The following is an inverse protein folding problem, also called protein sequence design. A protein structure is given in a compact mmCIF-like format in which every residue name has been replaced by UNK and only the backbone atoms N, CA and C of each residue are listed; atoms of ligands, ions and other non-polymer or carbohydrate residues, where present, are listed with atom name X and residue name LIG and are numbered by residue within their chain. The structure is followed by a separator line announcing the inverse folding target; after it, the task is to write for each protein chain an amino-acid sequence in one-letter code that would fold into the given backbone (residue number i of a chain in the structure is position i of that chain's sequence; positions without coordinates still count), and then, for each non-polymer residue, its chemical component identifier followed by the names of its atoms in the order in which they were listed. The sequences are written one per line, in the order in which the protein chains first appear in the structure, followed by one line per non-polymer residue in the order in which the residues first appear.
data_IF_667898723395
#
_entry.id   IF_667898723395
#
_cell.length_a   1.000
_cell.length_b   1.000
_cell.length_c   1.000
_cell.angle_alpha   90.00
_cell.angle_beta   90.00
_cell.angle_gamma   90.00
#
_symmetry.space_group_name_H-M   'P 1'
#
loop_
_entity.id
_entity.type
_entity.pdbx_description
1 polymer ?
#
# COMPACT_ATOMS: atom_id res chain seq x y z
N UNK A 1 13.93 -37.05 28.97
CA UNK A 1 15.66 -37.33 28.31
C UNK A 1 16.72 -36.24 28.39
N UNK A 2 17.92 -37.04 29.09
CA UNK A 2 18.66 -36.02 29.61
C UNK A 2 19.64 -35.61 28.94
N UNK A 3 19.95 -36.19 28.00
CA UNK A 3 20.95 -36.05 26.28
C UNK A 3 20.51 -34.78 25.87
N UNK A 4 18.78 -35.02 25.82
CA UNK A 4 18.39 -33.94 24.93
C UNK A 4 18.52 -32.25 25.56
N UNK A 5 18.56 -32.40 27.19
CA UNK A 5 18.44 -31.27 27.90
C UNK A 5 20.37 -30.90 28.20
N UNK A 6 21.27 -31.80 27.91
CA UNK A 6 22.75 -30.91 27.82
C UNK A 6 22.77 -30.74 26.48
N UNK A 7 22.05 -31.26 25.01
CA UNK A 7 22.26 -31.00 23.63
C UNK A 7 21.46 -29.66 23.68
N UNK A 8 20.68 -29.37 24.43
CA UNK A 8 19.68 -27.97 24.57
C UNK A 8 20.63 -27.16 25.47
N UNK A 9 21.17 -27.41 26.07
CA UNK A 9 22.17 -26.31 27.64
C UNK A 9 22.92 -25.96 26.51
N UNK A 10 23.82 -26.26 25.25
CA UNK A 10 24.91 -25.87 24.62
C UNK A 10 24.12 -24.63 23.73
N UNK A 11 23.00 -24.96 23.44
CA UNK A 11 22.45 -24.15 21.98
C UNK A 11 21.75 -22.70 22.81
N UNK A 12 22.03 -22.00 22.87
CA UNK A 12 21.74 -20.78 23.27
C UNK A 12 20.62 -20.34 22.74
N UNK A 13 20.36 -20.32 21.27
CA UNK A 13 19.12 -19.97 20.98
C UNK A 13 17.90 -21.01 21.16
N UNK A 14 18.35 -22.22 21.19
CA UNK A 14 16.87 -23.18 21.11
C UNK A 14 16.95 -22.99 22.77
N UNK A 15 17.41 -22.62 23.55
CA UNK A 15 17.35 -22.03 24.92
C UNK A 15 16.24 -20.65 24.81
N UNK A 16 16.46 -19.90 24.26
CA UNK A 16 15.52 -19.12 24.29
C UNK A 16 14.83 -18.79 23.27
N UNK A 17 14.49 -19.89 22.71
CA UNK A 17 12.83 -20.79 21.73
C UNK A 17 12.23 -20.82 23.10
N UNK A 18 13.04 -21.99 23.60
CA UNK A 18 12.23 -22.63 24.67
C UNK A 18 11.72 -21.91 25.65
N UNK A 19 12.29 -21.10 26.02
CA UNK A 19 11.56 -19.94 27.06
C UNK A 19 10.61 -19.13 26.40
N UNK A 20 10.37 -18.96 25.20
CA UNK A 20 9.07 -18.50 24.25
C UNK A 20 7.89 -19.43 24.51
N UNK A 21 8.21 -20.90 24.14
CA UNK A 21 7.37 -21.37 24.44
C UNK A 21 6.83 -21.97 25.65
N UNK A 22 7.54 -21.94 26.99
CA UNK A 22 7.14 -21.51 27.97
C UNK A 22 6.16 -20.64 28.75
N UNK A 23 6.95 -19.70 27.70
CA UNK A 23 6.20 -18.27 28.12
C UNK A 23 4.13 -18.29 27.48
N UNK A 24 4.62 -18.70 26.47
CA UNK A 24 3.38 -18.97 25.52
C UNK A 24 2.52 -20.27 26.04
N UNK A 25 3.06 -21.06 26.65
CA UNK A 25 2.21 -22.32 27.35
C UNK A 25 1.56 -21.44 28.91
N UNK A 26 2.29 -20.81 29.41
CA UNK A 26 2.41 -20.08 30.53
C UNK A 26 0.76 -19.15 30.52
N UNK A 27 1.31 -17.88 29.65
CA UNK A 27 0.19 -16.60 29.48
C UNK A 27 -0.76 -17.05 28.41
N UNK A 28 -0.46 -17.93 27.77
CA UNK A 28 -1.47 -18.21 26.74
C UNK A 28 -1.00 -16.96 25.36
N UNK A 29 -1.79 -18.06 24.01
CA UNK A 29 -1.52 -17.22 22.77
C UNK A 29 -1.81 -15.46 22.36
N UNK A 30 -2.79 -15.72 23.48
CA UNK A 30 -3.64 -14.14 23.14
C UNK A 30 -2.94 -12.72 24.30
N UNK A 31 -2.19 -13.23 25.06
CA UNK A 31 -1.76 -12.37 26.03
C UNK A 31 -0.97 -11.47 25.43
N UNK A 32 -1.29 -9.95 26.13
CA UNK A 32 0.17 -9.26 25.59
C UNK A 32 1.45 -8.85 25.66
N UNK A 33 1.94 -9.58 26.86
CA UNK A 33 3.54 -9.69 26.89
C UNK A 33 4.02 -10.44 26.18
N UNK A 34 3.26 -11.69 25.66
CA UNK A 34 3.82 -13.14 24.79
C UNK A 34 4.24 -12.20 23.42
N UNK A 35 3.26 -11.03 22.47
CA UNK A 35 3.73 -10.53 21.57
C UNK A 35 4.64 -9.89 21.72
N UNK A 36 5.02 -8.97 22.96
CA UNK A 36 5.71 -8.16 23.17
C UNK A 36 7.31 -9.15 22.87
N UNK A 37 6.89 -10.09 23.84
CA UNK A 37 8.83 -11.02 23.74
C UNK A 37 8.69 -11.63 22.65
N UNK A 38 7.93 -11.68 21.66
CA UNK A 38 8.34 -12.31 20.24
C UNK A 38 8.89 -11.01 19.37
N UNK A 39 8.31 -9.98 19.43
CA UNK A 39 8.39 -8.70 19.14
C UNK A 39 10.13 -8.49 19.11
N UNK A 40 10.58 -8.24 20.47
CA UNK A 40 11.94 -8.29 21.12
C UNK A 40 12.79 -8.56 20.46
N UNK A 41 12.32 -10.34 20.53
CA UNK A 41 13.50 -11.51 19.90
C UNK A 41 13.63 -11.62 18.64
N UNK A 42 12.54 -10.84 17.72
CA UNK A 42 12.91 -10.61 16.75
C UNK A 42 13.64 -9.70 16.02
N UNK A 43 13.00 -8.45 16.83
CA UNK A 43 14.72 -6.94 16.95
C UNK A 43 15.99 -7.81 17.05
N UNK A 44 15.84 -8.96 18.15
CA UNK A 44 17.76 -9.13 18.77
C UNK A 44 18.23 -10.32 17.75
N UNK A 45 17.23 -10.87 17.09
CA UNK A 45 17.77 -11.67 15.43
C UNK A 45 18.19 -11.33 14.25
N UNK A 46 17.29 -9.67 14.35
CA UNK A 46 18.01 -8.92 13.31
C UNK A 46 19.35 -8.20 13.69
N UNK A 47 19.09 -7.62 14.80
CA UNK A 47 20.26 -6.87 15.41
C UNK A 47 21.84 -8.24 14.72
N UNK A 48 21.74 -9.57 15.30
CA UNK A 48 22.64 -10.54 14.79
C UNK A 48 22.95 -10.85 13.20
N UNK A 49 22.16 -10.33 12.44
CA UNK A 49 21.81 -10.55 10.97
C UNK A 49 20.95 -11.58 10.90
N UNK A 50 20.29 -12.27 11.32
CA UNK A 50 19.57 -13.33 11.04
C UNK A 50 18.12 -13.20 10.97
N UNK A 51 17.63 -12.55 9.54
CA UNK A 51 16.36 -11.81 9.29
C UNK A 51 15.57 -12.96 9.01
N UNK A 52 15.81 -14.10 8.82
CA UNK A 52 14.93 -15.20 8.21
C UNK A 52 14.29 -16.04 9.93
N UNK A 53 14.82 -15.82 10.96
CA UNK A 53 14.35 -15.88 12.18
C UNK A 53 13.62 -14.36 12.74
N UNK A 54 13.93 -13.63 12.11
CA UNK A 54 13.28 -12.37 12.85
C UNK A 54 11.70 -11.93 11.46
N UNK A 55 11.63 -12.64 10.65
CA UNK A 55 10.41 -12.20 9.92
C UNK A 55 9.47 -13.67 10.07
N UNK A 56 10.01 -14.47 10.56
CA UNK A 56 9.07 -15.96 10.75
C UNK A 56 8.63 -15.80 12.00
N UNK A 57 9.26 -14.96 13.12
CA UNK A 57 8.55 -14.36 14.36
C UNK A 57 7.84 -13.22 14.14
N UNK A 58 8.09 -12.33 13.73
CA UNK A 58 7.05 -11.32 13.48
C UNK A 58 6.11 -11.55 12.41
N UNK A 59 6.13 -12.46 11.76
CA UNK A 59 4.97 -13.01 11.18
C UNK A 59 4.11 -13.57 12.24
N UNK A 60 4.51 -14.37 12.59
CA UNK A 60 3.68 -15.49 13.51
C UNK A 60 2.90 -14.45 14.95
N UNK A 61 3.65 -13.19 14.96
CA UNK A 61 3.47 -11.98 15.90
C UNK A 61 2.13 -11.56 15.31
N UNK A 62 1.93 -11.19 14.15
CA UNK A 62 1.28 -10.38 13.32
C UNK A 62 -0.53 -11.10 12.83
N UNK A 63 -0.26 -12.68 12.92
CA UNK A 63 -1.06 -13.84 12.70
C UNK A 63 -1.55 -13.40 14.15
N UNK A 64 -1.15 -13.73 15.87
CA UNK A 64 -1.76 -12.97 16.68
C UNK A 64 -2.56 -12.00 16.92
N UNK A 65 -1.65 -11.40 16.52
CA UNK A 65 -2.48 -9.86 16.51
C UNK A 65 -3.79 -9.65 15.51
N UNK A 66 -3.56 -10.24 14.65
CA UNK A 66 -5.03 -10.33 13.20
C UNK A 66 -5.92 -10.98 14.36
N UNK A 67 -5.46 -11.90 14.58
CA UNK A 67 -6.42 -12.79 15.56
C UNK A 67 -7.40 -12.58 16.26
N UNK A 68 -6.30 -11.96 17.11
CA UNK A 68 -7.11 -11.15 18.50
C UNK A 68 -8.11 -9.48 18.27
N UNK A 69 -7.05 -8.84 17.78
CA UNK A 69 -7.34 -7.08 18.08
C UNK A 69 -7.51 -6.79 16.35
N UNK A 70 -7.60 -7.36 15.43
CA UNK A 70 -8.11 -7.35 14.54
C UNK A 70 -7.17 -5.85 13.41
N UNK A 71 -7.14 -5.61 12.60
CA UNK A 71 -6.11 -5.02 11.83
C UNK A 71 -6.15 -3.65 12.33
N UNK A 72 -7.38 -3.05 12.67
CA UNK A 72 -7.46 -1.58 13.12
C UNK A 72 -6.59 -1.05 14.12
N UNK A 73 -6.09 -2.52 14.86
CA UNK A 73 -5.85 -1.60 16.04
C UNK A 73 -4.17 -1.01 16.13
N UNK A 74 -3.75 0.08 16.00
CA UNK A 74 -2.53 0.38 16.40
C UNK A 74 -1.45 -0.32 16.25
N UNK A 75 -1.32 -1.50 17.20
CA UNK A 75 -0.06 -2.13 17.70
C UNK A 75 -0.38 -3.56 16.62
N UNK A 76 -1.49 -3.53 15.91
CA UNK A 76 -1.56 -4.48 14.91
C UNK A 76 -0.76 -3.93 13.58
N UNK A 77 -1.27 -2.75 13.52
CA UNK A 77 -0.59 -2.07 12.02
C UNK A 77 1.07 -1.78 12.56
N UNK A 78 1.76 -1.05 13.25
CA UNK A 78 2.51 -1.28 14.16
C UNK A 78 3.83 -2.16 13.68
N UNK A 79 3.31 -3.53 14.34
CA UNK A 79 3.93 -4.88 13.94
C UNK A 79 3.79 -5.18 11.86
N UNK A 80 2.80 -4.95 11.59
CA UNK A 80 2.78 -4.98 9.95
C UNK A 80 3.95 -3.76 9.39
N UNK A 81 4.25 -2.95 9.76
CA UNK A 81 4.76 -1.32 9.12
C UNK A 81 5.86 -1.99 9.91
N UNK A 82 6.77 -2.53 10.75
CA UNK A 82 8.12 -3.05 11.16
C UNK A 82 8.24 -4.56 10.43
N UNK A 83 7.48 -5.21 9.92
CA UNK A 83 7.68 -6.10 9.09
C UNK A 83 8.12 -5.58 7.91
N UNK A 84 7.19 -4.85 7.27
CA UNK A 84 7.37 -4.16 5.85
C UNK A 84 9.08 -3.46 5.83
N UNK A 85 9.15 -2.80 7.17
CA UNK A 85 10.42 -2.23 6.80
C UNK A 85 11.32 -3.02 6.54
N UNK A 86 11.51 -3.87 7.33
CA UNK A 86 12.77 -4.77 7.55
C UNK A 86 12.51 -5.96 6.14
N UNK A 87 11.22 -6.17 5.34
CA UNK A 87 11.60 -6.78 3.76
C UNK A 87 12.06 -5.38 3.28
N UNK A 88 11.86 -4.47 2.89
CA UNK A 88 12.48 -3.49 2.21
C UNK A 88 13.70 -2.93 2.61
N UNK A 89 14.34 -3.20 3.95
CA UNK A 89 15.47 -2.74 4.11
C UNK A 89 16.77 -4.22 3.80
N UNK A 90 15.97 -5.13 4.12
CA UNK A 90 16.76 -6.58 3.83
C UNK A 90 16.63 -6.67 2.15
N UNK A 91 15.88 -5.97 1.36
CA UNK A 91 15.90 -6.25 -0.11
C UNK A 91 17.26 -5.46 -0.65
N UNK A 92 17.00 -3.97 -0.40
CA UNK A 92 17.75 -2.92 -0.75
C UNK A 92 19.25 -3.44 -0.34
N UNK A 93 19.53 -4.04 1.11
CA UNK A 93 20.97 -4.47 1.43
C UNK A 93 21.04 -5.98 0.44
N UNK A 94 20.23 -6.86 0.51
CA UNK A 94 20.50 -7.37 -1.22
C UNK A 94 20.70 -7.26 -2.38
N UNK A 95 20.10 -6.06 -2.51
CA UNK A 95 20.56 -5.43 -4.06
C UNK A 95 21.85 -5.03 -4.09
N UNK A 96 22.12 -4.10 -3.17
CA UNK A 96 23.69 -3.70 -2.84
C UNK A 96 24.64 -4.66 -2.42
N UNK A 97 24.30 -5.36 -2.66
CA UNK A 97 25.61 -6.82 -2.70
C UNK A 97 25.83 -6.84 -0.88
N UNK A 98 25.19 -6.16 -0.31
CA UNK A 98 26.25 -5.82 1.45
C UNK A 98 25.20 -7.40 2.17
N UNK A 99 24.00 -7.89 1.53
CA UNK A 99 23.74 -9.57 2.61
C UNK A 99 23.49 -10.30 1.45
N UNK A 100 23.76 -11.71 1.82
CA UNK A 100 23.70 -13.01 0.96
C UNK A 100 22.36 -12.99 1.09
N UNK A 101 21.56 -12.80 2.11
CA UNK A 101 20.16 -13.53 2.37
C UNK A 101 19.41 -12.49 1.53
N UNK A 102 18.37 -13.37 0.88
CA UNK A 102 17.06 -12.47 0.06
C UNK A 102 15.46 -12.45 0.87
N UNK A 103 14.83 -11.42 0.60
CA UNK A 103 13.48 -11.84 1.29
C UNK A 103 12.78 -12.51 0.41
N UNK A 104 11.60 -13.68 0.60
CA UNK A 104 11.41 -14.48 0.15
C UNK A 104 10.30 -14.15 -0.14
N UNK A 105 9.69 -14.15 -1.62
CA UNK A 105 8.49 -13.72 -2.30
C UNK A 105 7.24 -14.24 -1.18
N UNK A 106 7.42 -15.90 -0.35
CA UNK A 106 6.07 -16.31 0.23
C UNK A 106 6.14 -15.58 1.18
N UNK A 107 7.05 -15.16 1.81
CA UNK A 107 6.50 -14.38 3.26
C UNK A 107 6.09 -12.82 3.06
N UNK A 108 6.29 -12.52 1.56
CA UNK A 108 5.86 -10.75 1.22
C UNK A 108 4.23 -11.13 1.49
N UNK A 109 3.90 -12.71 0.03
CA UNK A 109 2.88 -12.88 -0.27
C UNK A 109 1.73 -13.01 0.71
N UNK A 110 1.92 -14.15 1.70
CA UNK A 110 1.81 -14.64 3.27
C UNK A 110 1.17 -13.38 3.79
N UNK A 111 2.23 -12.13 4.03
CA UNK A 111 2.08 -11.00 4.79
C UNK A 111 0.56 -10.13 4.39
N UNK A 112 0.68 -9.96 2.65
CA UNK A 112 -0.68 -9.18 2.42
C UNK A 112 -1.70 -10.15 2.50
N UNK A 113 -1.68 -11.72 1.90
CA UNK A 113 -2.79 -12.72 2.50
C UNK A 113 -3.57 -12.17 3.35
N UNK A 114 -2.48 -12.25 4.78
CA UNK A 114 -3.10 -12.02 6.58
C UNK A 114 -3.45 -10.09 6.31
N UNK A 115 -3.34 -9.51 5.87
CA UNK A 115 -3.77 -8.27 6.05
C UNK A 115 -4.94 -8.02 4.75
N UNK A 116 -5.77 -8.87 3.97
CA UNK A 116 -6.32 -8.98 3.35
C UNK A 116 -7.41 -9.56 3.49
N UNK A 117 -7.30 -10.58 4.34
CA UNK A 117 -8.09 -11.51 4.71
C UNK A 117 -9.74 -10.92 5.51
N UNK A 118 -9.03 -9.64 6.73
CA UNK A 118 -9.67 -8.83 7.27
C UNK A 118 -10.21 -7.29 6.93
N UNK A 119 -9.74 -7.31 5.52
CA UNK A 119 -10.11 -5.84 5.23
C UNK A 119 -11.42 -5.91 5.10
N UNK A 120 -12.34 -6.54 4.63
CA UNK A 120 -13.78 -6.45 4.14
C UNK A 120 -14.35 -6.16 5.49
N UNK A 121 -14.40 -6.54 6.54
CA UNK A 121 -15.28 -6.14 7.93
C UNK A 121 -14.34 -4.81 8.32
N UNK A 122 -13.36 -4.82 8.54
CA UNK A 122 -12.79 -3.52 8.65
C UNK A 122 -13.50 -2.33 8.36
N UNK A 123 -13.69 -2.98 6.35
CA UNK A 123 -14.21 -1.56 5.71
C UNK A 123 -15.82 -1.39 6.01
N UNK A 124 -16.19 -2.37 6.80
CA UNK A 124 -17.96 -2.12 7.03
C UNK A 124 -17.98 -1.99 8.46
N UNK A 125 -17.21 -1.75 9.45
CA UNK A 125 -16.63 -1.62 10.49
C UNK A 125 -16.77 0.31 10.88
N UNK A 126 -15.88 0.54 9.71
CA UNK A 126 -15.43 2.35 9.56
C UNK A 126 -16.63 2.71 9.12
N UNK A 127 -17.66 1.92 8.08
CA UNK A 127 -18.72 2.83 8.32
C UNK A 127 -19.99 2.81 9.39
N UNK A 128 -19.70 2.17 10.64
CA UNK A 128 -20.52 2.04 11.62
C UNK A 128 -20.53 3.64 12.16
N UNK A 129 -21.19 4.21 12.42
CA UNK A 129 -21.19 5.39 13.71
C UNK A 129 -21.25 5.29 14.84
N UNK A 130 -20.37 5.21 16.20
CA UNK A 130 -19.59 6.25 15.71
C UNK A 130 -17.87 5.79 15.25
N UNK A 131 -17.44 6.80 14.26
CA UNK A 131 -16.18 6.88 13.67
C UNK A 131 -14.96 7.21 14.80
N UNK A 132 -14.17 6.49 15.57
CA UNK A 132 -13.02 6.44 16.06
C UNK A 132 -11.85 6.71 14.82
N UNK A 133 -11.07 8.43 14.85
CA UNK A 133 -10.09 8.46 14.66
C UNK A 133 -9.18 7.58 14.51
N UNK A 134 -8.28 7.32 15.84
CA UNK A 134 -7.49 6.55 15.77
C UNK A 134 -7.48 4.94 14.76
N UNK A 135 -8.76 4.54 14.83
CA UNK A 135 -8.91 3.35 13.94
C UNK A 135 -8.68 3.85 12.49
N UNK A 136 -9.06 5.24 11.92
CA UNK A 136 -8.97 5.42 10.64
C UNK A 136 -7.60 5.62 10.65
N UNK A 137 -6.80 6.05 11.55
CA UNK A 137 -5.42 6.09 11.03
C UNK A 137 -4.70 5.03 10.91
N UNK A 138 -4.88 4.08 11.21
CA UNK A 138 -4.55 2.72 11.47
C UNK A 138 -4.89 2.22 10.32
N UNK A 139 -5.96 2.38 9.68
CA UNK A 139 -6.85 1.99 8.36
C UNK A 139 -5.75 2.43 7.26
N UNK A 140 -5.44 4.16 6.97
CA UNK A 140 -4.52 4.61 6.51
C UNK A 140 -3.13 4.16 6.23
N UNK A 141 -2.95 3.58 7.14
CA UNK A 141 -1.57 2.72 7.68
C UNK A 141 -0.91 1.56 6.92
N UNK A 142 -2.77 0.99 7.00
CA UNK A 142 -2.66 -0.34 6.25
C UNK A 142 -2.95 -0.26 5.03
N UNK A 143 -3.23 0.70 4.29
CA UNK A 143 -3.52 0.91 3.15
C UNK A 143 -1.91 1.57 2.52
N UNK A 144 -1.42 2.00 3.13
CA UNK A 144 0.19 2.49 2.94
C UNK A 144 1.13 0.64 2.91
N UNK A 145 0.72 0.44 3.76
CA UNK A 145 1.48 -0.84 3.82
C UNK A 145 1.35 -1.71 3.01
N UNK A 146 0.07 -2.21 2.52
CA UNK A 146 -0.15 -2.73 1.18
C UNK A 146 0.39 -2.30 0.46
N UNK A 147 0.35 -0.86 0.02
CA UNK A 147 1.34 -0.39 -1.32
C UNK A 147 2.11 -0.53 -1.41
N UNK A 148 3.14 -0.98 -0.36
CA UNK A 148 4.56 -0.79 0.01
C UNK A 148 4.70 -2.11 -0.13
N UNK A 149 4.29 -3.25 0.32
CA UNK A 149 4.29 -5.22 -0.28
C UNK A 149 4.22 -5.11 -1.64
N UNK A 150 3.02 -4.39 -1.96
CA UNK A 150 2.96 -4.59 -3.57
C UNK A 150 4.06 -4.13 -4.17
N UNK A 151 4.57 -3.08 -4.11
CA UNK A 151 6.02 -2.75 -4.80
C UNK A 151 7.02 -3.50 -4.30
N UNK A 152 7.24 -4.43 -3.13
CA UNK A 152 7.80 -5.50 -3.05
C UNK A 152 7.79 -6.86 -3.85
N UNK A 153 6.18 -7.25 -3.82
CA UNK A 153 6.30 -7.78 -5.08
C UNK A 153 6.61 -7.90 -6.76
N UNK A 154 6.65 -6.41 -6.80
CA UNK A 154 6.68 -6.55 -8.06
C UNK A 154 8.27 -6.37 -8.58
N UNK A 155 8.91 -6.39 -7.40
CA UNK A 155 10.47 -6.33 -7.60
C UNK A 155 11.35 -7.63 -7.21
N UNK A 156 10.37 -8.47 -6.68
CA UNK A 156 10.70 -10.10 -6.00
C UNK A 156 10.33 -10.95 -7.14
N UNK A 157 8.89 -10.76 -7.91
CA UNK A 157 7.95 -11.51 -8.54
C UNK A 157 8.90 -11.80 -10.18
N UNK A 158 9.85 -13.04 -9.97
CA UNK A 158 10.16 -13.41 -10.95
C UNK A 158 9.45 -14.39 -11.94
N UNK A 159 8.57 -15.46 -11.30
CA UNK A 159 8.16 -16.62 -11.87
C UNK A 159 6.36 -16.27 -12.20
N UNK A 160 6.23 -16.79 -13.09
CA UNK A 160 4.34 -16.32 -13.38
C UNK A 160 3.39 -16.82 -12.90
N UNK A 161 3.69 -18.30 -12.21
CA UNK A 161 2.85 -19.55 -12.29
C UNK A 161 2.07 -18.85 -10.37
N UNK A 162 2.92 -18.50 -9.75
CA UNK A 162 2.78 -17.95 -8.27
C UNK A 162 2.16 -16.46 -8.18
N UNK A 163 2.11 -15.95 -9.10
CA UNK A 163 1.55 -14.62 -9.89
C UNK A 163 -0.29 -14.57 -9.76
N UNK A 164 -0.66 -15.24 -10.82
CA UNK A 164 -2.14 -15.55 -10.89
C UNK A 164 -3.32 -15.77 -9.75
N UNK A 165 -2.68 -16.60 -8.56
CA UNK A 165 -3.44 -16.45 -6.91
C UNK A 165 -3.45 -14.73 -6.35
N UNK A 166 -2.28 -14.30 -6.65
CA UNK A 166 -2.18 -13.09 -5.93
C UNK A 166 -2.89 -11.88 -6.81
N UNK A 167 -2.18 -11.83 -8.10
CA UNK A 167 -3.64 -10.76 -9.08
C UNK A 167 -4.67 -11.16 -9.29
N UNK A 168 -5.10 -12.46 -8.59
CA UNK A 168 -6.94 -12.71 -8.76
C UNK A 168 -7.27 -11.90 -6.86
N UNK A 169 -6.35 -11.76 -6.20
CA UNK A 169 -7.00 -11.10 -4.70
C UNK A 169 -6.37 -9.92 -5.02
N UNK A 170 -5.81 -9.48 -5.67
CA UNK A 170 -5.26 -7.95 -6.17
C UNK A 170 -6.63 -7.35 -6.49
N UNK A 171 -7.21 -7.73 -7.93
CA UNK A 171 -8.13 -7.60 -8.65
C UNK A 171 -9.20 -7.96 -7.47
N UNK A 172 -9.68 -8.73 -6.95
CA UNK A 172 -10.92 -8.51 -6.27
C UNK A 172 -10.77 -7.61 -5.13
N UNK A 173 -9.55 -7.40 -4.48
CA UNK A 173 -9.49 -5.39 -3.74
C UNK A 173 -9.67 -4.28 -4.31
N UNK A 174 -9.08 -4.54 -5.46
CA UNK A 174 -9.09 -3.04 -6.48
C UNK A 174 -10.08 -2.75 -6.95
N UNK A 175 -11.03 -4.16 -7.55
CA UNK A 175 -12.38 -3.41 -8.60
C UNK A 175 -13.70 -4.01 -7.81
N UNK A 176 -14.06 -4.83 -7.05
CA UNK A 176 -15.25 -5.23 -5.92
C UNK A 176 -14.65 -4.30 -5.13
N UNK A 177 -13.87 -3.87 -3.76
CA UNK A 177 -13.80 -3.18 -2.55
C UNK A 177 -13.36 -2.32 -2.44
N UNK A 178 -12.39 -1.90 -3.68
CA UNK A 178 -12.16 -0.30 -3.62
C UNK A 178 -11.71 0.44 -2.42
N UNK A 179 -10.69 -0.08 -2.00
CA UNK A 179 -10.79 0.50 -0.51
C UNK A 179 -10.13 1.94 -0.54
N UNK A 180 -11.11 2.77 0.51
CA UNK A 180 -10.61 4.44 0.39
C UNK A 180 -9.93 4.62 1.79
N UNK A 181 -8.93 5.57 1.67
CA UNK A 181 -8.06 6.35 2.40
C UNK A 181 -9.32 7.44 3.18
N UNK A 182 -9.44 7.83 4.28
CA UNK A 182 -9.78 9.21 5.17
C UNK A 182 -9.92 10.33 4.19
N UNK A 183 -9.08 10.41 3.21
CA UNK A 183 -8.48 11.65 1.91
C UNK A 183 -9.95 10.79 0.91
N UNK A 184 -10.15 9.55 1.26
CA UNK A 184 -10.69 9.24 -0.39
C UNK A 184 -9.26 8.79 -1.96
N UNK A 185 -8.32 8.39 -1.40
CA UNK A 185 -7.67 8.16 -1.81
C UNK A 185 -7.70 6.76 -2.43
N UNK A 186 -7.62 6.11 -3.45
CA UNK A 186 -7.62 5.21 -3.63
C UNK A 186 -6.16 4.36 -3.73
N UNK A 187 -6.00 3.10 -3.81
CA UNK A 187 -4.74 2.35 -4.30
C UNK A 187 -3.70 2.65 -4.77
N UNK A 188 -4.24 3.28 -6.06
CA UNK A 188 -4.01 4.12 -7.49
C UNK A 188 -3.16 5.69 -6.96
N UNK A 189 -3.94 6.50 -6.22
CA UNK A 189 -4.23 7.18 -5.70
C UNK A 189 -2.28 7.41 -4.91
N UNK A 190 -2.28 6.66 -4.23
CA UNK A 190 -1.15 5.69 -3.02
C UNK A 190 -0.14 5.34 -3.86
N UNK A 191 -0.07 5.05 -5.31
CA UNK A 191 1.05 4.46 -5.84
C UNK A 191 1.71 5.46 -7.11
N UNK A 192 1.10 6.44 -6.58
CA UNK A 192 1.51 7.29 -8.01
C UNK A 192 2.01 9.07 -6.91
N UNK A 193 1.53 9.05 -5.16
CA UNK A 193 1.81 9.80 -4.28
C UNK A 193 3.29 9.80 -3.71
N UNK A 194 3.98 10.90 -3.42
CA UNK A 194 5.09 10.75 -2.59
C UNK A 194 4.51 10.79 -0.82
N UNK A 195 3.58 11.09 -1.02
CA UNK A 195 2.66 10.92 0.32
C UNK A 195 2.70 10.01 0.87
N UNK A 196 3.03 9.20 0.03
CA UNK A 196 2.71 7.63 0.37
C UNK A 196 4.09 7.15 0.94
N UNK A 197 4.74 7.12 2.27
CA UNK A 197 5.51 7.35 2.92
C UNK A 197 5.24 6.56 4.53
N UNK A 198 6.02 5.54 4.50
CA UNK A 198 6.66 4.60 6.08
C UNK A 198 6.48 5.78 6.88
N UNK A 199 6.78 7.01 7.53
CA UNK A 199 7.08 7.60 8.55
C UNK A 199 6.86 7.18 10.04
N UNK A 200 8.14 6.49 10.42
CA UNK A 200 8.27 6.30 11.89
C UNK A 200 8.99 6.87 12.57
N UNK A 201 9.28 7.80 13.65
CA UNK A 201 10.42 8.38 14.00
C UNK A 201 11.45 7.72 15.10
N UNK A 202 10.81 6.05 15.23
CA UNK A 202 12.01 5.91 16.54
C UNK A 202 11.98 4.54 16.87
N UNK A 203 12.88 3.59 15.18
CA UNK A 203 13.43 1.77 15.44
C UNK A 203 14.78 1.53 14.01
N UNK A 204 14.78 2.77 13.12
CA UNK A 204 15.96 2.90 12.61
C UNK A 204 16.50 4.11 12.18
N UNK A 205 17.22 4.28 13.36
CA UNK A 205 17.77 6.09 13.29
C UNK A 205 18.61 6.54 12.13
N UNK A 206 19.24 5.14 10.90
CA UNK A 206 20.05 5.62 10.20
C UNK A 206 19.39 6.16 9.40
N UNK A 207 19.66 7.25 8.33
CA UNK A 207 19.09 7.90 7.43
C UNK A 207 19.65 7.33 6.58
N UNK A 208 18.70 6.08 5.91
CA UNK A 208 18.56 5.21 4.97
C UNK A 208 17.47 6.27 4.06
N UNK A 209 17.19 6.12 2.62
CA UNK A 209 16.40 6.73 1.38
C UNK A 209 15.26 5.99 1.50
N UNK A 210 14.71 4.90 2.71
CA UNK A 210 13.72 4.05 2.25
C UNK A 210 11.92 4.93 2.46
N UNK A 211 12.36 6.30 2.36
CA UNK A 211 10.68 7.16 2.40
C UNK A 211 10.94 7.74 1.37
N UNK A 212 11.21 7.14 -0.22
CA UNK A 212 10.78 8.01 -1.73
C UNK A 212 10.97 6.58 -2.55
N UNK A 213 9.77 5.79 -2.17
CA UNK A 213 9.56 4.54 -2.90
C UNK A 213 8.45 4.80 -3.71
N UNK A 214 7.75 5.72 -3.59
CA UNK A 214 6.73 6.12 -4.64
C UNK A 214 6.67 7.70 -5.55
N UNK A 215 6.32 7.99 -6.43
CA UNK A 215 5.37 7.25 -7.21
C UNK A 215 6.51 6.20 -7.94
N UNK A 216 5.50 4.91 -8.09
CA UNK A 216 6.33 3.87 -8.43
C UNK A 216 5.65 3.22 -9.91
N UNK A 217 5.95 2.76 -10.84
CA UNK A 217 5.63 2.61 -12.49
C UNK A 217 5.41 1.24 -11.99
N UNK A 218 6.08 0.16 -11.77
CA UNK A 218 5.85 -1.16 -11.69
C UNK A 218 4.51 -1.43 -10.61
N UNK A 219 4.27 -0.90 -9.48
CA UNK A 219 2.99 -0.58 -8.63
C UNK A 219 2.02 -0.03 -9.84
N UNK A 220 2.10 0.99 -10.29
CA UNK A 220 0.88 1.64 -10.89
C UNK A 220 0.49 0.55 -11.86
N UNK A 221 0.96 0.21 -12.82
CA UNK A 221 0.99 -0.90 -13.69
C UNK A 221 0.27 -2.03 -13.39
N UNK A 222 0.82 -2.64 -12.04
CA UNK A 222 0.25 -3.89 -11.51
C UNK A 222 -1.31 -3.91 -11.48
N UNK A 223 -1.71 -2.36 -10.09
CA UNK A 223 -3.09 -2.20 -10.00
C UNK A 223 -3.76 -1.40 -10.97
N UNK A 224 -3.17 -1.12 -12.15
CA UNK A 224 -3.71 -1.10 -13.62
C UNK A 224 -4.31 -2.31 -14.41
N UNK A 225 -3.48 -3.31 -14.80
CA UNK A 225 -3.74 -4.59 -15.04
C UNK A 225 -4.64 -5.13 -14.54
N UNK A 226 -4.53 -4.95 -12.87
CA UNK A 226 -5.43 -5.81 -12.20
C UNK A 226 -7.03 -4.72 -12.05
N UNK A 227 -7.47 -3.84 -12.77
CA UNK A 227 -8.82 -3.48 -13.50
C UNK A 227 -8.78 -2.07 -11.40
N UNK A 228 -7.96 -1.28 -11.52
CA UNK A 228 -7.89 -0.42 -11.07
C UNK A 228 -8.77 0.73 -12.07
N UNK A 229 -9.19 0.92 -11.18
CA UNK A 229 -10.53 2.43 -11.48
C UNK A 229 -9.57 3.66 -11.47
N UNK A 230 -8.97 4.07 -12.98
CA UNK A 230 -8.16 5.20 -13.30
C UNK A 230 -8.91 6.65 -13.49
N UNK A 231 -10.14 6.18 -13.13
CA UNK A 231 -10.85 8.07 -12.91
C UNK A 231 -11.37 8.30 -11.88
N UNK A 232 -10.88 7.37 -10.83
CA UNK A 232 -11.66 7.18 -9.40
C UNK A 232 -11.16 8.47 -8.87
N UNK A 233 -11.86 9.21 -8.09
CA UNK A 233 -11.57 10.56 -7.46
C UNK A 233 -11.59 10.44 -5.97
N UNK A 234 -11.16 11.51 -5.73
CA UNK A 234 -10.54 11.23 -4.06
C UNK A 234 -11.05 12.39 -3.13
N UNK A 235 -11.52 12.52 -2.03
CA UNK A 235 -11.92 13.99 -1.55
C UNK A 235 -11.66 14.83 -2.02
N UNK A 236 -11.01 15.39 -2.46
CA UNK A 236 -10.69 16.80 -3.47
C UNK A 236 -10.92 16.62 -4.92
N UNK A 237 -11.84 15.77 -5.30
CA UNK A 237 -12.15 15.52 -6.70
C UNK A 237 -11.13 14.96 -7.74
N UNK A 238 -9.82 14.65 -7.02
CA UNK A 238 -8.80 14.92 -7.46
C UNK A 238 -8.63 13.08 -8.24
N UNK A 239 -8.31 13.05 -9.97
CA UNK A 239 -7.95 11.60 -10.33
C UNK A 239 -6.47 11.33 -9.75
N UNK A 240 -6.45 10.25 -9.60
CA UNK A 240 -4.74 9.49 -9.94
C UNK A 240 -3.96 10.76 -10.76
N UNK A 241 -4.44 10.87 -12.07
CA UNK A 241 -3.63 11.48 -13.20
C UNK A 241 -3.36 12.99 -12.08
N UNK A 242 -4.42 13.50 -12.01
CA UNK A 242 -4.17 15.22 -10.94
C UNK A 242 -3.09 14.73 -10.26
N UNK A 243 -3.49 13.58 -9.05
CA UNK A 243 -1.87 13.62 -8.15
C UNK A 243 -0.67 12.98 -9.05
N UNK A 244 -0.36 12.46 -10.02
CA UNK A 244 0.64 11.99 -10.96
C UNK A 244 1.10 13.37 -11.51
N UNK A 245 0.39 14.03 -11.75
CA UNK A 245 0.88 15.51 -12.71
C UNK A 245 1.30 16.70 -11.79
N UNK A 246 1.38 16.50 -10.89
CA UNK A 246 1.69 17.74 -9.84
C UNK A 246 2.79 17.63 -9.80
N UNK A 247 3.79 19.05 -9.86
CA UNK A 247 4.79 19.02 -10.05
C UNK A 247 5.84 18.36 -8.87
N UNK A 248 5.26 18.06 -7.90
CA UNK A 248 5.81 16.94 -6.35
C UNK A 248 5.81 15.76 -6.84
N UNK A 249 5.16 15.07 -7.34
CA UNK A 249 4.79 13.75 -7.77
C UNK A 249 5.28 13.41 -9.49
N UNK A 250 5.66 14.20 -9.95
CA UNK A 250 5.54 14.11 -11.62
C UNK A 250 6.66 13.00 -12.18
N UNK A 251 6.10 12.04 -12.37
CA UNK A 251 7.21 10.90 -13.27
C UNK A 251 6.48 10.78 -14.84
N UNK A 252 7.18 11.18 -15.43
CA UNK A 252 6.56 11.18 -17.45
C UNK A 252 5.94 9.99 -17.11
N UNK A 253 6.90 8.52 -17.11
CA UNK A 253 6.08 6.90 -17.32
C UNK A 253 4.95 6.78 -16.38
N UNK A 254 5.19 7.25 -15.37
CA UNK A 254 3.89 7.13 -14.31
C UNK A 254 2.46 7.81 -15.58
N UNK A 255 2.45 9.00 -15.55
CA UNK A 255 1.38 9.60 -16.62
C UNK A 255 0.99 9.26 -17.41
N UNK A 256 2.08 8.75 -18.22
CA UNK A 256 2.18 7.92 -19.74
C UNK A 256 0.94 6.75 -19.48
N UNK A 257 1.90 6.15 -18.39
CA UNK A 257 1.33 4.24 -18.18
C UNK A 257 -0.37 5.21 -17.81
N UNK A 258 -0.63 5.93 -17.33
CA UNK A 258 -1.97 6.29 -17.06
C UNK A 258 -2.87 6.30 -18.24
N UNK A 259 -2.32 7.69 -19.03
CA UNK A 259 -3.11 8.10 -20.26
C UNK A 259 -3.51 6.83 -21.45
N UNK A 260 -2.28 6.15 -21.50
CA UNK A 260 -2.61 5.22 -22.25
C UNK A 260 -3.21 3.98 -21.70
N UNK A 261 -3.56 3.77 -20.49
CA UNK A 261 -4.91 3.03 -19.78
C UNK A 261 -6.63 3.72 -19.99
N UNK A 262 -6.34 5.02 -20.34
CA UNK A 262 -7.44 5.70 -20.09
C UNK A 262 -8.04 6.24 -19.25
N UNK A 263 -6.76 7.03 -18.82
CA UNK A 263 -7.05 8.15 -17.65
C UNK A 263 -7.25 9.64 -18.15
N UNK A 264 -8.63 10.36 -17.34
CA UNK A 264 -9.15 11.77 -18.03
C UNK A 264 -8.27 12.73 -18.24
N UNK A 265 -7.35 13.27 -18.66
CA UNK A 265 -6.58 14.34 -18.92
C UNK A 265 -7.22 15.75 -18.64
N UNK A 266 -9.07 15.55 -18.73
CA UNK A 266 -9.26 16.91 -19.24
C UNK A 266 -10.86 16.88 -17.23
N UNK A 267 -10.45 16.15 -16.79
CA UNK A 267 -11.68 16.40 -15.32
C UNK A 267 -10.98 17.14 -14.56
N UNK A 268 -12.16 17.98 -14.22
CA UNK A 268 -11.77 19.37 -12.97
C UNK A 268 -11.78 18.46 -11.74
N UNK A 269 -10.94 18.99 -10.82
CA UNK A 269 -11.06 18.96 -9.67
C UNK A 269 -12.08 19.82 -8.54
N UNK A 270 -11.71 19.78 -7.20
CA UNK A 270 -12.74 21.00 -6.26
C UNK A 270 -12.11 22.16 -7.12
N UNK A 271 -11.13 22.25 -7.31
CA UNK A 271 -10.34 23.36 -7.35
C UNK A 271 -10.29 24.34 -8.87
N UNK A 272 -10.96 23.40 -9.56
CA UNK A 272 -11.76 23.49 -11.12
C UNK A 272 -10.28 23.33 -12.15
N UNK A 273 -9.11 22.61 -11.77
CA UNK A 273 -7.83 22.51 -12.29
C UNK A 273 -7.90 21.44 -12.56
N UNK A 274 -7.56 20.81 -13.91
CA UNK A 274 -7.29 20.20 -14.35
C UNK A 274 -5.99 19.27 -14.43
N UNK A 275 -5.64 18.14 -15.22
CA UNK A 275 -4.57 17.65 -15.49
C UNK A 275 -4.06 18.12 -16.08
N UNK A 276 -4.92 17.93 -17.58
CA UNK A 276 -4.08 19.34 -18.93
C UNK A 276 -3.28 20.19 -18.32
N UNK A 277 -3.70 21.16 -17.15
CA UNK A 277 -3.54 22.16 -16.59
C UNK A 277 -2.19 22.26 -16.01
N UNK A 278 -1.95 21.02 -15.05
CA UNK A 278 -0.97 20.53 -14.98
C UNK A 278 0.55 20.05 -15.23
N UNK A 279 -0.26 19.46 -16.36
CA UNK A 279 1.13 19.07 -17.42
C UNK A 279 1.48 20.28 -18.24
N UNK A 280 0.43 20.70 -18.46
CA UNK A 280 1.28 21.91 -19.56
C UNK A 280 2.18 22.92 -18.69
N UNK A 281 1.82 23.19 -17.64
CA UNK A 281 2.44 24.01 -16.74
C UNK A 281 4.03 23.47 -16.01
N UNK A 282 4.33 22.21 -16.20
CA UNK A 282 5.67 21.41 -16.08
C UNK A 282 6.60 21.39 -17.16
N UNK A 283 7.46 21.80 -16.89
CA UNK A 283 8.46 21.82 -18.20
C UNK A 283 9.32 20.53 -18.22
N UNK A 284 8.97 19.58 -17.36
CA UNK A 284 9.51 18.20 -17.72
C UNK A 284 8.93 17.47 -18.11
N UNK A 285 7.32 17.92 -18.46
CA UNK A 285 6.45 17.51 -19.10
C UNK A 285 6.36 17.38 -21.09
N UNK A 286 6.55 16.06 -21.17
CA UNK A 286 6.42 15.97 -22.76
C UNK A 286 5.58 15.40 -23.70
N UNK A 287 4.16 14.68 -22.68
CA UNK A 287 3.27 14.36 -22.78
C UNK A 287 2.56 15.40 -23.89
N UNK A 288 2.08 15.22 -25.15
CA UNK A 288 1.14 15.70 -25.97
C UNK A 288 -0.19 15.55 -25.61
N UNK A 289 -0.93 16.73 -25.05
CA UNK A 289 -1.80 16.74 -24.46
C UNK A 289 -2.81 16.41 -25.31
N UNK A 290 -3.14 17.23 -26.22
CA UNK A 290 -3.96 17.10 -27.66
C UNK A 290 -4.12 15.70 -28.58
N UNK A 291 -3.18 14.70 -27.94
CA UNK A 291 -3.67 13.38 -28.66
C UNK A 291 -4.54 12.81 -27.43
N UNK A 292 -4.57 13.14 -25.93
CA UNK A 292 -5.52 12.21 -24.65
C UNK A 292 -6.50 13.76 -24.93
N UNK A 293 -6.79 14.51 -25.76
CA UNK A 293 -7.96 15.43 -25.37
C UNK A 293 -9.30 15.24 -26.53
N UNK A 294 -10.37 14.96 -26.13
CA UNK A 294 -11.07 14.12 -26.85
C UNK A 294 -12.31 15.47 -27.35
N UNK A 295 -13.15 14.68 -28.32
CA UNK A 295 -13.94 16.16 -29.21
C UNK A 295 -15.17 16.67 -27.89
N UNK A 296 -15.29 15.22 -27.05
CA UNK A 296 -16.49 15.44 -26.23
C UNK A 296 -16.26 15.86 -25.21
N UNK A 297 -14.64 15.90 -24.81
CA UNK A 297 -14.27 17.04 -23.44
C UNK A 297 -14.39 18.32 -24.12
N UNK A 298 -13.54 18.78 -25.45
CA UNK A 298 -13.81 20.29 -25.87
C UNK A 298 -15.50 20.96 -25.72
N UNK A 299 -16.22 19.53 -26.62
CA UNK A 299 -17.45 20.08 -26.16
C UNK A 299 -18.16 20.63 -24.62
N UNK A 300 -17.65 19.62 -23.89
CA UNK A 300 -17.80 19.77 -22.53
C UNK A 300 -17.51 20.92 -21.66
N UNK A 301 -15.99 21.40 -22.43
CA UNK A 301 -15.46 22.51 -21.71
C UNK A 301 -16.22 23.65 -22.26
N UNK A 302 -16.76 23.94 -23.11
CA UNK A 302 -17.57 25.12 -23.99
C UNK A 302 -18.90 24.90 -23.42
N UNK A 303 -19.53 24.01 -23.15
CA UNK A 303 -21.08 23.93 -22.57
C UNK A 303 -20.49 24.31 -20.81
N UNK A 304 -19.58 24.31 -20.13
CA UNK A 304 -19.17 24.27 -18.99
C UNK A 304 -18.97 25.72 -18.79
N UNK A 305 -17.81 26.48 -19.75
CA UNK A 305 -17.42 27.70 -19.88
C UNK A 305 -18.74 28.63 -20.30
N UNK A 306 -19.54 28.76 -21.26
CA UNK A 306 -20.65 29.34 -21.30
C UNK A 306 -21.64 29.25 -20.60
N UNK A 307 -21.83 28.47 -19.32
CA UNK A 307 -23.03 28.27 -18.59
C UNK A 307 -24.33 27.98 -19.52
N UNK A 308 -24.06 26.84 -20.44
CA UNK A 308 -25.09 26.60 -21.03
C UNK A 308 -25.90 25.71 -20.45
N UNK A 309 -27.49 25.80 -20.25
CA UNK A 309 -28.11 24.82 -20.08
C UNK A 309 -28.10 23.69 -20.52
N UNK A 310 -27.57 22.14 -19.78
CA UNK A 310 -27.18 20.99 -20.25
C UNK A 310 -28.41 19.86 -19.78
N UNK A 311 -29.20 20.89 -18.80
CA UNK A 311 -29.93 19.45 -17.86
C UNK A 311 -31.17 19.40 -18.62
N UNK A 312 -31.63 17.90 -18.71
CA UNK A 312 -32.87 17.53 -19.51
C UNK A 312 -32.63 17.36 -20.90
N UNK A 313 -31.64 18.80 -21.20
CA UNK A 313 -31.65 18.60 -23.07
C UNK A 313 -30.60 17.57 -23.50
N UNK A 314 -29.58 16.66 -22.75
CA UNK A 314 -28.57 15.30 -22.39
C UNK A 314 -29.00 14.47 -22.47
N UNK A 315 -28.54 13.12 -22.55
CA UNK A 315 -28.81 11.94 -21.91
C UNK A 315 -28.15 12.34 -20.49
N UNK A 316 -28.36 11.53 -19.42
CA UNK A 316 -28.17 11.49 -18.02
C UNK A 316 -26.77 11.05 -17.54
N UNK A 317 -26.53 10.29 -18.57
CA UNK A 317 -24.84 9.90 -18.85
C UNK A 317 -23.66 10.80 -18.98
N UNK A 318 -24.66 11.79 -19.93
CA UNK A 318 -23.61 12.78 -20.44
C UNK A 318 -23.46 14.35 -19.36
N UNK A 319 -24.72 14.20 -18.93
CA UNK A 319 -24.79 14.88 -17.74
C UNK A 319 -23.84 14.97 -16.41
N UNK A 320 -23.49 13.78 -16.34
CA UNK A 320 -22.52 13.21 -15.08
C UNK A 320 -20.96 13.89 -15.52
N UNK A 321 -20.86 13.77 -17.22
CA UNK A 321 -19.76 13.85 -17.88
C UNK A 321 -19.28 15.50 -17.57
N UNK A 322 -20.33 16.13 -18.33
CA UNK A 322 -20.21 17.65 -18.67
C UNK A 322 -19.95 17.89 -17.10
N UNK A 323 -20.90 17.45 -15.84
CA UNK A 323 -20.74 18.19 -14.42
C UNK A 323 -18.75 17.84 -14.24
N UNK A 324 -18.80 16.82 -14.61
CA UNK A 324 -16.64 16.50 -14.44
C UNK A 324 -15.99 17.66 -14.96
N UNK A 325 -16.60 18.19 -16.29
CA UNK A 325 -15.42 19.08 -16.64
C UNK A 325 -15.66 20.69 -16.55
#
# INVERSE_FOLDING_TARGET
NRSELDALSLDLDALRLQSLIICERILGVQHKDMIYRLMYRGAAYADSLQYHHCIDLWKYALELRIAKDTILYCDTCFTAQALVKLFLDLNEKHGAGLLTSAVRPEDVIHTIELLLSDLSNCSTLLEIAPVYKRQQESWDKVLKIISHLLHLVTQLSRKPLTELPLRKKIHRLVHLMDPRTTQGDSLLHLAVSKSNSLKTQNFFEDGGQMGNLFPSLPVAKLLVECGARLNATNALESTPLHTASCLANFKQEVVELLLRHGGHIDMKNVQGVRPAHLLAANPASTVSITRYLSLKCLCAQVISNNNLPFKGEVPEVLETFIEAH
#
